data_IF_578568654235
#
_entry.id   IF_578568654235
#
_cell.length_a   1.000
_cell.length_b   1.000
_cell.length_c   1.000
_cell.angle_alpha   90.00
_cell.angle_beta   90.00
_cell.angle_gamma   90.00
#
_symmetry.space_group_name_H-M   'P 1'
#
loop_
_entity.id
_entity.type
_entity.pdbx_description
1 polymer ?
#
# COMPACT_ATOMS: atom_id res chain seq x y z
N UNK A 1 -18.05 12.22 -33.20
CA UNK A 1 -18.50 13.84 -33.11
C UNK A 1 -17.09 14.71 -33.35
N UNK A 2 -16.82 15.26 -34.15
CA UNK A 2 -15.72 15.86 -33.73
C UNK A 2 -16.20 17.06 -32.73
N UNK A 3 -15.21 17.15 -31.73
CA UNK A 3 -15.87 18.11 -30.43
C UNK A 3 -16.08 17.21 -29.30
N UNK A 4 -16.38 16.01 -29.47
CA UNK A 4 -16.85 15.25 -28.60
C UNK A 4 -15.21 15.08 -27.22
N UNK A 5 -15.88 15.79 -25.83
CA UNK A 5 -14.31 15.64 -24.84
C UNK A 5 -13.94 13.71 -24.73
N UNK A 6 -12.24 13.18 -25.21
CA UNK A 6 -11.93 12.34 -25.39
C UNK A 6 -11.37 11.88 -23.91
N UNK A 7 -12.58 11.06 -23.03
CA UNK A 7 -11.92 10.89 -21.73
C UNK A 7 -10.61 9.98 -21.52
N UNK A 8 -9.75 10.34 -20.76
CA UNK A 8 -8.32 9.58 -20.47
C UNK A 8 -8.27 8.91 -18.78
N UNK A 9 -8.07 8.12 -19.37
CA UNK A 9 -8.71 7.27 -17.86
C UNK A 9 -8.15 6.13 -17.23
N UNK A 10 -7.29 6.09 -16.00
CA UNK A 10 -6.34 5.69 -15.52
C UNK A 10 -6.54 4.21 -14.62
N UNK A 11 -6.28 2.96 -15.18
CA UNK A 11 -6.43 1.89 -14.40
C UNK A 11 -5.02 1.24 -13.86
N UNK A 12 -5.14 1.53 -12.26
CA UNK A 12 -3.59 1.23 -11.51
C UNK A 12 -3.82 0.23 -10.69
N UNK A 13 -2.68 -0.55 -10.12
CA UNK A 13 -2.35 -1.27 -10.04
C UNK A 13 -0.91 -1.95 -9.09
N UNK A 14 -0.55 -2.53 -8.03
CA UNK A 14 0.73 -2.36 -7.50
C UNK A 14 1.12 -3.62 -7.69
N UNK A 15 2.79 -3.41 -7.95
CA UNK A 15 3.35 -4.64 -8.79
C UNK A 15 4.58 -5.64 -7.43
N UNK A 16 4.54 -4.92 -6.30
CA UNK A 16 5.61 -5.08 -5.11
C UNK A 16 5.24 -6.54 -4.32
N UNK A 17 5.48 -7.18 -3.89
CA UNK A 17 5.87 -7.90 -3.16
C UNK A 17 6.43 -7.70 -1.50
N UNK A 18 6.38 -8.47 -0.53
CA UNK A 18 6.38 -8.35 0.89
C UNK A 18 7.75 -9.15 1.58
N UNK A 19 8.55 -9.03 2.14
CA UNK A 19 9.37 -9.58 2.75
C UNK A 19 9.58 -10.98 3.61
N UNK A 20 8.15 -11.52 3.30
CA UNK A 20 7.88 -12.94 3.64
C UNK A 20 8.05 -14.27 3.18
N UNK A 21 8.64 -15.28 3.64
CA UNK A 21 8.38 -16.21 3.93
C UNK A 21 7.23 -17.26 3.37
N UNK A 22 6.71 -17.40 2.02
CA UNK A 22 5.89 -17.97 1.28
C UNK A 22 5.46 -19.13 2.27
N UNK A 23 4.24 -19.10 3.00
CA UNK A 23 3.93 -20.82 3.68
C UNK A 23 2.56 -21.20 3.38
N UNK A 24 2.39 -20.76 1.81
CA UNK A 24 0.55 -21.53 1.20
C UNK A 24 0.74 -22.75 0.89
N UNK A 25 1.52 -23.69 0.79
CA UNK A 25 1.67 -24.70 -0.17
C UNK A 25 1.42 -24.84 -1.38
N UNK A 26 0.78 -23.58 -1.85
CA UNK A 26 0.28 -23.77 -3.35
C UNK A 26 1.16 -24.06 -4.21
N UNK A 27 0.89 -24.77 -5.49
CA UNK A 27 1.67 -25.44 -6.56
C UNK A 27 2.42 -24.05 -7.31
N UNK A 28 2.18 -23.02 -7.09
CA UNK A 28 2.21 -22.02 -7.64
C UNK A 28 3.53 -21.20 -6.98
N UNK A 29 3.57 -21.72 -5.95
CA UNK A 29 4.72 -20.88 -4.74
C UNK A 29 5.59 -19.97 -5.17
N UNK A 30 6.12 -19.01 -4.51
CA UNK A 30 6.93 -18.30 -4.87
C UNK A 30 8.65 -19.02 -5.00
N UNK A 31 9.23 -18.77 -6.47
CA UNK A 31 10.62 -19.33 -6.38
C UNK A 31 11.80 -18.55 -5.66
N UNK A 32 11.51 -17.28 -4.93
CA UNK A 32 12.51 -16.17 -4.40
C UNK A 32 12.16 -16.67 -2.68
N UNK A 33 13.21 -17.24 -2.01
CA UNK A 33 13.05 -17.37 -0.80
C UNK A 33 12.77 -16.11 -0.01
N UNK A 34 11.90 -15.92 0.75
CA UNK A 34 11.95 -14.68 1.63
C UNK A 34 10.98 -13.71 0.96
N UNK A 35 10.28 -13.97 -0.44
CA UNK A 35 9.61 -12.89 -1.19
C UNK A 35 8.38 -13.61 -1.04
N UNK A 36 7.21 -13.16 -1.06
CA UNK A 36 5.66 -13.46 -1.26
C UNK A 36 4.99 -12.01 -1.72
N UNK A 37 3.80 -12.75 -2.61
CA UNK A 37 2.71 -11.15 -2.67
C UNK A 37 1.50 -12.10 -1.86
N UNK A 38 1.65 -11.45 -0.58
CA UNK A 38 1.10 -11.45 0.41
C UNK A 38 -0.66 -10.61 0.61
N UNK A 39 0.25 -9.35 -0.07
CA UNK A 39 -1.39 -8.49 -0.21
C UNK A 39 -1.64 -8.35 -1.36
N UNK A 40 -1.68 -9.24 -2.54
CA UNK A 40 -2.21 -9.65 -3.71
C UNK A 40 -2.14 -8.72 -4.77
N UNK A 41 -0.72 -8.38 -4.83
CA UNK A 41 -0.28 -7.25 -5.79
C UNK A 41 -0.14 -8.12 -7.56
N UNK A 42 0.11 -9.35 -7.72
CA UNK A 42 0.50 -10.43 -8.30
C UNK A 42 -0.80 -10.40 -9.45
N UNK A 43 -2.32 -10.93 -8.10
CA UNK A 43 -3.39 -10.48 -8.62
C UNK A 43 -4.18 -9.05 -9.10
N UNK A 44 -3.45 -7.81 -8.84
CA UNK A 44 -3.79 -6.87 -9.14
C UNK A 44 -3.46 -6.19 -10.53
N UNK A 45 -1.62 -6.92 -10.66
CA UNK A 45 -1.47 -7.15 -11.96
C UNK A 45 -1.52 -7.76 -12.91
N UNK A 46 -1.92 -9.13 -12.59
CA UNK A 46 -2.70 -9.72 -13.91
C UNK A 46 -4.12 -9.03 -14.29
N UNK A 47 -4.73 -8.84 -13.33
CA UNK A 47 -6.33 -8.11 -13.48
C UNK A 47 -6.00 -6.77 -14.25
N UNK A 48 -5.14 -5.98 -14.18
CA UNK A 48 -4.77 -5.05 -14.73
C UNK A 48 -4.62 -4.94 -16.64
N UNK A 49 -3.82 -6.47 -16.63
CA UNK A 49 -2.79 -6.50 -17.65
C UNK A 49 -3.94 -7.53 -18.61
N UNK A 50 -5.23 -8.13 -18.14
CA UNK A 50 -6.41 -9.26 -18.53
C UNK A 50 -7.06 -7.82 -18.67
N UNK A 51 -7.76 -6.46 -17.89
CA UNK A 51 -8.67 -5.63 -18.11
C UNK A 51 -7.98 -4.80 -19.71
N UNK A 52 -6.82 -4.38 -19.72
CA UNK A 52 -5.86 -3.60 -20.79
C UNK A 52 -5.82 -4.81 -21.96
N UNK A 53 -5.47 -6.23 -22.11
CA UNK A 53 -5.76 -7.13 -23.54
C UNK A 53 -7.67 -6.97 -23.69
N UNK A 54 -8.22 -6.84 -22.82
CA UNK A 54 -9.28 -6.87 -23.18
C UNK A 54 -10.33 -5.45 -23.71
N UNK A 55 -9.61 -4.56 -23.30
CA UNK A 55 -9.75 -2.93 -23.66
C UNK A 55 -9.23 -2.38 -25.25
N UNK A 56 -8.14 -3.39 -25.66
CA UNK A 56 -7.04 -3.26 -26.34
C UNK A 56 -7.78 -3.92 -27.31
N UNK A 57 -8.27 -4.87 -27.10
CA UNK A 57 -9.32 -5.87 -28.47
C UNK A 57 -10.50 -5.48 -29.06
N UNK A 58 -11.35 -4.47 -28.00
CA UNK A 58 -12.33 -3.34 -28.40
C UNK A 58 -11.97 -1.46 -28.66
N UNK A 59 -10.62 -1.46 -29.09
CA UNK A 59 -10.48 -0.35 -29.57
C UNK A 59 -10.76 0.72 -29.97
N UNK A 60 -11.77 -0.15 -30.85
CA UNK A 60 -12.47 0.63 -31.72
C UNK A 60 -13.89 1.37 -31.52
N UNK A 61 -14.23 0.72 -30.07
CA UNK A 61 -15.37 0.96 -29.16
C UNK A 61 -14.84 1.83 -27.95
N UNK A 62 -14.00 2.30 -27.96
CA UNK A 62 -13.50 3.28 -27.06
C UNK A 62 -13.71 4.71 -28.06
N UNK A 63 -14.43 5.45 -26.71
CA UNK A 63 -14.20 7.23 -26.98
C UNK A 63 -13.41 8.03 -26.50
N UNK A 64 -12.26 7.43 -25.58
CA UNK A 64 -10.73 7.86 -25.32
C UNK A 64 -9.87 6.94 -24.66
N UNK A 65 -9.24 7.20 -24.21
CA UNK A 65 -7.70 6.61 -23.83
C UNK A 65 -7.53 6.10 -22.32
N UNK A 66 -7.17 4.71 -22.21
CA UNK A 66 -7.09 4.19 -21.45
C UNK A 66 -5.60 4.05 -20.95
N UNK A 67 -4.67 4.61 -20.05
CA UNK A 67 -3.74 4.33 -19.22
C UNK A 67 -3.77 3.18 -18.21
N UNK A 68 -2.86 1.97 -18.91
CA UNK A 68 -2.82 1.54 -17.67
C UNK A 68 -1.12 1.71 -16.77
N UNK A 69 -1.63 1.73 -15.23
CA UNK A 69 -0.68 2.47 -14.71
C UNK A 69 -0.60 0.79 -13.73
N UNK A 70 1.21 0.54 -14.23
CA UNK A 70 1.60 -0.80 -12.79
C UNK A 70 2.66 -0.05 -11.87
N UNK A 71 2.19 0.15 -11.00
CA UNK A 71 2.87 0.97 -9.90
C UNK A 71 3.77 -0.08 -9.16
N UNK A 72 5.20 0.75 -8.73
CA UNK A 72 6.33 -0.59 -7.96
C UNK A 72 6.33 0.23 -6.79
N UNK A 73 6.42 -0.56 -5.53
CA UNK A 73 6.47 0.21 -4.40
C UNK A 73 5.34 0.71 -3.42
N UNK A 74 4.24 -0.03 -3.12
CA UNK A 74 3.47 0.39 -2.47
C UNK A 74 3.36 0.41 -0.96
N UNK A 75 4.45 -1.22 -0.92
CA UNK A 75 3.88 -1.87 0.37
C UNK A 75 5.25 -0.88 1.17
N UNK A 76 5.05 0.81 1.04
CA UNK A 76 6.13 1.87 2.20
C UNK A 76 6.81 2.56 1.35
N UNK A 77 7.15 2.43 0.67
CA UNK A 77 8.26 2.67 -0.53
C UNK A 77 7.75 3.86 -1.60
N UNK A 78 6.19 4.78 -1.12
CA UNK A 78 5.68 5.48 -1.93
C UNK A 78 5.95 5.85 -2.95
N UNK A 79 5.73 4.44 -4.40
CA UNK A 79 5.68 4.16 -5.31
C UNK A 79 4.62 5.33 -6.27
N UNK A 80 3.90 5.58 -5.91
CA UNK A 80 2.42 6.69 -6.68
C UNK A 80 3.57 7.89 -6.47
N UNK A 81 3.82 8.36 -5.45
CA UNK A 81 4.49 9.96 -5.10
C UNK A 81 5.83 9.44 -6.11
N UNK A 82 6.53 8.73 -6.65
CA UNK A 82 7.79 8.73 -7.06
C UNK A 82 7.61 8.45 -8.65
N UNK A 83 6.33 8.12 -9.28
CA UNK A 83 5.94 7.81 -10.45
C UNK A 83 5.65 9.27 -10.53
N UNK A 84 5.06 10.13 -10.01
CA UNK A 84 4.20 11.34 -9.95
C UNK A 84 5.43 12.39 -10.60
N UNK A 85 6.89 12.07 -9.49
CA UNK A 85 7.42 12.96 -9.30
C UNK A 85 8.42 12.87 -10.66
N UNK A 86 8.26 11.59 -11.62
CA UNK A 86 8.72 11.25 -12.41
C UNK A 86 7.99 11.86 -13.83
N UNK A 87 7.22 13.00 -13.36
CA UNK A 87 6.66 13.39 -14.28
C UNK A 87 5.26 11.90 -15.15
N UNK A 88 4.59 11.36 -15.02
CA UNK A 88 3.80 11.00 -15.17
C UNK A 88 2.45 10.84 -15.79
N UNK A 89 1.97 12.10 -14.56
CA UNK A 89 0.74 12.95 -14.95
C UNK A 89 1.31 14.09 -15.78
N UNK A 90 2.10 14.89 -15.99
CA UNK A 90 2.64 15.36 -17.08
C UNK A 90 2.89 14.62 -18.17
N UNK A 91 3.28 13.91 -18.28
CA UNK A 91 3.27 12.84 -19.71
C UNK A 91 2.29 12.44 -20.16
N UNK A 92 1.36 11.99 -19.13
CA UNK A 92 0.68 11.12 -19.31
C UNK A 92 -1.04 11.84 -18.62
N UNK A 93 -1.46 12.96 -19.05
CA UNK A 93 -2.82 13.71 -18.17
C UNK A 93 -3.81 12.47 -18.26
N UNK A 94 -4.60 12.45 -17.01
CA UNK A 94 -5.71 11.79 -16.29
C UNK A 94 -7.05 12.47 -16.24
N UNK A 95 -8.34 12.08 -16.43
CA UNK A 95 -9.72 13.00 -15.77
C UNK A 95 -9.73 12.71 -15.13
N UNK A 96 -9.81 10.92 -14.26
CA UNK A 96 -10.16 10.09 -13.57
C UNK A 96 -8.84 8.99 -13.73
N UNK A 97 -8.66 8.55 -12.15
CA UNK A 97 -7.99 6.84 -11.76
C UNK A 97 -8.97 6.10 -11.11
N UNK A 98 -9.05 4.75 -11.08
CA UNK A 98 -9.67 3.44 -10.76
C UNK A 98 -8.33 2.36 -10.62
N UNK A 99 -8.22 1.67 -9.37
CA UNK A 99 -7.72 1.10 -8.50
C UNK A 99 -8.94 0.46 -7.86
N UNK A 100 -8.28 -1.42 -7.75
CA UNK A 100 -8.96 -1.94 -6.89
C UNK A 100 -7.98 -2.71 -6.44
N UNK A 101 -8.67 -3.31 -4.82
CA UNK A 101 -7.50 -3.75 -3.99
C UNK A 101 -8.41 -5.59 -3.67
N UNK A 102 -7.59 -6.63 -3.45
CA UNK A 102 -8.14 -7.89 -2.64
C UNK A 102 -8.56 -7.39 -1.83
N UNK A 103 -10.10 -7.38 -1.24
CA UNK A 103 -10.73 -7.98 -0.12
C UNK A 103 -10.89 -9.13 0.96
N UNK A 104 -10.32 -9.55 1.72
CA UNK A 104 -10.03 -11.28 2.05
C UNK A 104 -11.31 -11.33 3.00
N UNK A 105 -11.77 -10.11 3.47
CA UNK A 105 -13.18 -10.54 4.50
C UNK A 105 -14.48 -9.97 3.17
N UNK A 106 -14.16 -9.96 1.99
CA UNK A 106 -15.56 -10.41 1.21
C UNK A 106 -15.65 -11.42 0.56
N UNK A 107 -16.96 -11.64 0.39
CA UNK A 107 -17.32 -12.76 -0.76
C UNK A 107 -17.16 -12.56 -2.11
N UNK A 108 -16.18 -13.81 -2.66
CA UNK A 108 -15.98 -13.30 -3.85
C UNK A 108 -16.99 -13.33 -4.65
N UNK A 109 -16.72 -12.18 -5.76
CA UNK A 109 -17.67 -11.87 -6.73
C UNK A 109 -18.50 -10.45 -6.01
N UNK A 110 -18.21 -10.15 -4.88
CA UNK A 110 -18.36 -9.11 -4.15
C UNK A 110 -17.17 -7.68 -4.51
N UNK A 111 -18.17 -6.02 -4.67
CA UNK A 111 -16.93 -5.48 -4.48
C UNK A 111 -17.84 -4.27 -3.60
N UNK A 112 -17.39 -3.56 -3.17
CA UNK A 112 -17.13 -2.53 -1.97
C UNK A 112 -16.34 -1.11 -2.32
N UNK A 113 -17.67 -0.45 -2.16
CA UNK A 113 -17.15 0.99 -2.27
C UNK A 113 -17.44 2.12 -1.17
N UNK A 114 -16.31 2.70 -0.91
CA UNK A 114 -16.65 4.05 0.35
C UNK A 114 -16.66 4.71 -0.66
N UNK A 115 -17.78 6.20 -0.50
CA UNK A 115 -17.52 7.34 -0.29
C UNK A 115 -17.02 8.09 0.26
N UNK A 116 -16.19 8.94 -0.35
CA UNK A 116 -14.82 9.94 0.66
C UNK A 116 -13.88 9.61 1.11
N UNK A 117 -13.27 9.35 1.69
CA UNK A 117 -12.21 9.04 2.88
C UNK A 117 -12.27 7.22 2.89
N UNK A 118 -11.54 6.63 2.36
CA UNK A 118 -11.57 5.13 2.51
C UNK A 118 -10.69 4.33 3.41
N UNK A 119 -9.37 4.90 3.27
CA UNK A 119 -8.39 4.12 4.09
C UNK A 119 -7.75 5.38 5.35
N UNK A 120 -6.78 4.75 5.86
CA UNK A 120 -6.67 5.69 7.16
C UNK A 120 -4.70 6.25 6.77
N UNK A 121 -4.48 7.44 6.99
CA UNK A 121 -3.21 7.81 6.79
C UNK A 121 -2.50 7.03 7.63
N UNK A 122 -1.27 6.61 7.17
CA UNK A 122 -0.17 6.13 8.02
C UNK A 122 0.56 6.45 7.77
N UNK A 123 1.58 6.79 8.72
CA UNK A 123 3.06 7.30 8.90
C UNK A 123 4.21 6.66 9.89
N UNK A 124 5.51 6.95 9.26
CA UNK A 124 6.30 6.10 10.18
C UNK A 124 7.20 7.16 10.60
N UNK A 125 7.57 6.67 12.47
CA UNK A 125 8.72 7.43 13.56
C UNK A 125 9.22 6.67 13.69
N UNK A 126 10.84 7.34 13.84
CA UNK A 126 12.22 6.08 14.47
C UNK A 126 12.37 6.97 16.10
N UNK A 127 12.09 6.48 16.97
CA UNK A 127 12.28 6.81 18.37
C UNK A 127 13.99 5.85 19.03
N UNK A 128 14.65 6.82 18.68
CA UNK A 128 15.94 6.44 19.51
C UNK A 128 16.22 6.76 20.78
N UNK A 129 16.01 5.72 22.07
CA UNK A 129 16.87 5.58 23.73
C UNK A 129 18.07 5.51 23.90
N UNK A 130 18.44 6.63 23.87
CA UNK A 130 19.76 6.95 24.32
C UNK A 130 19.94 6.54 25.81
N UNK A 131 20.59 5.42 26.58
CA UNK A 131 21.08 5.02 27.76
C UNK A 131 22.63 5.25 28.03
N UNK A 132 23.08 4.91 28.85
CA UNK A 132 24.30 4.83 29.58
C UNK A 132 24.62 3.74 30.02
N UNK A 133 25.53 2.87 29.38
CA UNK A 133 25.69 0.89 29.40
C UNK A 133 27.03 0.54 30.84
N UNK A 134 27.04 -0.11 31.37
CA UNK A 134 27.90 -0.77 32.41
C UNK A 134 27.85 -1.89 33.00
N UNK A 135 28.12 -2.08 34.06
CA UNK A 135 27.96 -3.80 34.96
C UNK A 135 26.60 -3.86 35.25
N UNK A 136 25.60 -5.13 34.41
CA UNK A 136 24.86 -5.62 34.60
C UNK A 136 24.06 -5.55 36.48
N UNK A 137 25.42 -5.93 37.09
CA UNK A 137 24.68 -6.29 38.66
C UNK A 137 25.26 -4.79 39.20
N UNK A 138 25.46 -3.71 38.73
CA UNK A 138 25.27 -2.64 39.29
C UNK A 138 24.24 -1.53 38.84
N UNK A 139 22.88 -1.92 38.67
CA UNK A 139 22.14 -0.71 37.76
C UNK A 139 22.21 0.58 38.38
N UNK A 140 22.48 0.97 39.32
CA UNK A 140 22.68 2.15 40.29
C UNK A 140 23.18 3.17 39.10
N UNK A 141 24.12 2.64 38.12
CA UNK A 141 25.99 3.13 37.43
C UNK A 141 25.29 3.59 36.21
N UNK A 142 24.28 3.08 35.83
CA UNK A 142 24.01 3.04 34.57
C UNK A 142 22.73 3.45 34.25
N UNK A 143 21.91 3.97 33.05
CA UNK A 143 20.74 4.46 32.81
C UNK A 143 20.37 3.37 31.64
N UNK A 144 19.07 2.32 31.76
CA UNK A 144 19.17 1.32 31.31
C UNK A 144 18.30 1.71 30.08
N UNK A 145 18.50 1.60 28.88
CA UNK A 145 17.35 2.17 27.65
C UNK A 145 16.32 0.69 27.55
N UNK A 146 16.31 -0.56 27.85
CA UNK A 146 15.46 -1.28 27.88
C UNK A 146 14.69 -1.08 28.51
N UNK A 147 14.73 -0.96 29.88
CA UNK A 147 13.71 -0.71 30.76
C UNK A 147 12.76 1.10 30.24
N UNK A 148 13.29 2.07 30.01
CA UNK A 148 12.87 3.08 29.34
C UNK A 148 12.18 2.75 28.05
N UNK A 149 12.46 2.14 27.18
CA UNK A 149 11.62 1.59 26.03
C UNK A 149 10.75 0.66 26.31
N UNK A 150 10.94 -0.28 27.35
CA UNK A 150 9.93 -0.89 27.91
C UNK A 150 8.23 0.21 28.56
N UNK A 151 8.59 1.25 29.53
CA UNK A 151 8.03 2.46 29.93
C UNK A 151 7.57 2.84 28.94
N UNK A 152 7.63 3.21 27.59
CA UNK A 152 7.93 4.41 26.46
C UNK A 152 6.59 3.77 25.60
N UNK A 153 6.54 2.05 25.89
CA UNK A 153 5.90 1.58 24.74
C UNK A 153 4.30 1.64 25.19
N UNK A 154 4.61 1.01 26.97
CA UNK A 154 3.09 0.95 27.68
C UNK A 154 2.62 2.70 27.40
N UNK A 155 3.33 3.83 27.58
CA UNK A 155 3.01 5.13 27.58
C UNK A 155 2.40 5.65 26.17
N UNK A 156 2.91 4.97 24.50
CA UNK A 156 2.40 5.53 23.41
C UNK A 156 1.12 4.81 23.63
N UNK A 157 1.15 3.70 24.25
CA UNK A 157 -0.61 2.92 24.13
C UNK A 157 -1.89 3.90 24.27
N UNK A 158 -1.36 4.80 25.40
CA UNK A 158 -2.27 6.00 25.90
C UNK A 158 -3.06 7.00 25.38
N UNK A 159 -2.11 7.32 23.80
CA UNK A 159 -2.27 7.89 22.78
C UNK A 159 -3.69 7.86 21.92
N UNK A 160 -3.93 6.66 21.51
CA UNK A 160 -5.07 6.35 21.27
C UNK A 160 -5.87 5.95 22.17
N UNK A 161 -5.19 5.20 23.15
CA UNK A 161 -6.56 4.85 23.91
C UNK A 161 -7.66 6.02 24.63
N UNK A 162 -6.47 7.18 25.15
CA UNK A 162 -7.03 8.21 26.00
C UNK A 162 -7.29 9.74 25.27
N UNK A 163 -6.16 10.01 24.00
CA UNK A 163 -6.35 11.38 23.71
C UNK A 163 -6.95 11.41 22.52
N UNK A 164 -7.81 10.27 21.93
CA UNK A 164 -8.82 10.33 20.74
C UNK A 164 -10.34 9.99 21.37
N UNK A 165 -11.13 10.78 20.60
CA UNK A 165 -12.50 10.79 21.13
C UNK A 165 -12.69 9.11 20.87
N UNK A 166 -13.18 7.76 20.93
CA UNK A 166 -13.36 6.48 20.50
C UNK A 166 -14.49 6.53 19.33
N UNK A 167 -15.58 7.71 19.72
CA UNK A 167 -16.34 6.85 18.59
C UNK A 167 -16.29 8.29 17.42
N UNK A 168 -14.97 9.14 17.29
CA UNK A 168 -14.86 9.59 16.30
C UNK A 168 -14.21 8.88 15.45
N UNK A 169 -14.45 8.70 14.18
CA UNK A 169 -14.12 7.58 12.92
C UNK A 169 -12.81 8.72 12.48
#
# INVERSE_FOLDING_TARGET
PEGARRPRIGLGGDTDALPLVEATGCAYTSGFEGVMHACGHDGHTAGILLAGAALAARRDRLMGDVLLILQPGEEGFAGARRMIEDGMLERFPLDEIYGAHGAADLPVGTFGFTKGFMQASADHIFITVKGKGGHGARPHTVVDPIVAAGTLIVALQTVVSRSINPMHP
#
